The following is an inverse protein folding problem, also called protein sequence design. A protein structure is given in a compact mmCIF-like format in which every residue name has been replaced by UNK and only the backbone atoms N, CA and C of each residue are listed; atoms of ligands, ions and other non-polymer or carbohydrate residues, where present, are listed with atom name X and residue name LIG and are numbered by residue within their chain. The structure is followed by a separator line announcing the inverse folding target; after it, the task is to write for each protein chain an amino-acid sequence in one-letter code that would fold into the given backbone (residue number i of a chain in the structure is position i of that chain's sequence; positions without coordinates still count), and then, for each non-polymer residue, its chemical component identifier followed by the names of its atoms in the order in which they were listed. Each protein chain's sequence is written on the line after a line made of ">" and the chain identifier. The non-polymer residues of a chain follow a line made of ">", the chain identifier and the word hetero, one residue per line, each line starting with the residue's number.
data_IF_087046491067
#
_entry.id   IF_087046491067
#
_cell.length_a   1.000
_cell.length_b   1.000
_cell.length_c   1.000
_cell.angle_alpha   90.00
_cell.angle_beta   90.00
_cell.angle_gamma   90.00
#
_symmetry.space_group_name_H-M   'P 1'
#
loop_
_entity.id
_entity.type
_entity.pdbx_description
1 polymer ?
#
# COMPACT_ATOMS: atom_id res chain seq x y z
N UNK A 1 24.21 13.37 -13.07
CA UNK A 1 24.43 12.38 -11.18
C UNK A 1 23.78 12.28 -10.59
N UNK A 2 24.28 13.39 -9.76
CA UNK A 2 23.31 13.83 -8.52
C UNK A 2 22.16 13.65 -8.27
N UNK A 3 21.36 13.77 -9.05
CA UNK A 3 20.46 13.15 -9.24
C UNK A 3 19.19 12.06 -9.32
N UNK A 4 20.27 11.08 -10.50
CA UNK A 4 20.09 9.62 -10.63
C UNK A 4 20.79 8.91 -9.49
N UNK A 5 21.71 9.49 -8.80
CA UNK A 5 22.21 8.74 -7.89
C UNK A 5 21.31 8.56 -6.31
N UNK A 6 20.41 10.16 -6.48
CA UNK A 6 19.92 10.39 -5.27
C UNK A 6 18.38 9.27 -5.28
N UNK A 7 18.09 8.93 -6.82
CA UNK A 7 16.70 8.34 -7.11
C UNK A 7 17.41 7.12 -6.84
N UNK A 8 18.74 6.05 -7.35
CA UNK A 8 19.26 4.94 -6.92
C UNK A 8 19.27 4.96 -5.71
N UNK A 9 19.76 5.63 -4.83
CA UNK A 9 19.64 5.18 -3.30
C UNK A 9 18.21 5.46 -2.38
N UNK A 10 17.32 6.69 -2.95
CA UNK A 10 16.12 6.21 -2.88
C UNK A 10 15.37 4.94 -2.62
N UNK A 11 15.36 4.20 -3.99
CA UNK A 11 14.87 3.09 -4.45
C UNK A 11 15.95 1.89 -3.31
N UNK A 12 16.78 2.15 -3.60
CA UNK A 12 17.43 1.11 -2.55
C UNK A 12 17.15 0.83 -0.77
N UNK A 13 17.25 2.31 -0.30
CA UNK A 13 16.08 2.66 1.01
C UNK A 13 14.69 1.87 1.09
N UNK A 14 14.06 2.05 -0.09
CA UNK A 14 12.58 1.56 -0.02
C UNK A 14 12.80 0.04 0.04
N UNK A 15 13.44 -0.58 -1.19
CA UNK A 15 13.20 -1.49 -1.31
C UNK A 15 13.91 -2.69 -0.06
N UNK A 16 15.13 -1.70 0.64
CA UNK A 16 15.68 -2.39 1.46
C UNK A 16 14.71 -2.75 3.00
N UNK A 17 13.66 -1.50 3.19
CA UNK A 17 12.80 -1.12 3.96
C UNK A 17 11.75 -2.55 3.70
N UNK A 18 11.10 -2.46 2.56
CA UNK A 18 10.14 -3.62 2.10
C UNK A 18 10.84 -5.31 1.88
N UNK A 19 12.11 -5.81 1.85
CA UNK A 19 12.58 -6.64 2.23
C UNK A 19 12.68 -6.77 3.94
N UNK A 20 12.45 -5.93 4.66
CA UNK A 20 12.65 -5.82 6.29
C UNK A 20 11.32 -6.15 6.71
N UNK A 21 10.09 -5.83 6.00
CA UNK A 21 9.07 -6.13 6.48
C UNK A 21 8.46 -5.18 7.12
N UNK A 22 8.79 -3.34 6.88
CA UNK A 22 8.81 -2.27 7.49
C UNK A 22 7.27 -2.16 6.99
N UNK A 23 6.18 -1.40 8.19
CA UNK A 23 4.72 -1.42 7.70
C UNK A 23 4.88 -0.37 6.33
N UNK A 24 3.58 -0.60 5.91
CA UNK A 24 3.75 -0.06 4.62
C UNK A 24 3.56 1.25 4.59
N UNK A 25 3.02 2.24 5.65
CA UNK A 25 2.86 3.01 5.38
C UNK A 25 4.46 4.36 5.99
N UNK A 26 5.23 3.07 6.31
CA UNK A 26 6.45 4.03 6.21
C UNK A 26 7.30 4.03 5.01
N UNK A 27 7.04 2.68 4.02
CA UNK A 27 7.48 2.91 3.14
C UNK A 27 6.95 3.76 2.37
N UNK A 28 5.66 3.69 1.74
CA UNK A 28 5.14 5.04 0.89
C UNK A 28 5.35 6.55 1.48
N UNK A 29 5.84 6.61 2.81
CA UNK A 29 6.14 7.81 3.21
C UNK A 29 7.66 7.68 2.65
N UNK A 30 8.30 7.15 2.77
CA UNK A 30 9.92 7.31 2.18
C UNK A 30 9.60 7.44 0.63
N UNK A 31 8.42 6.85 -0.12
CA UNK A 31 8.58 6.75 -1.70
C UNK A 31 8.01 8.24 -2.04
N UNK A 32 7.10 8.63 -1.27
CA UNK A 32 6.05 10.45 -1.26
C UNK A 32 7.93 10.98 -0.96
N UNK A 33 8.32 11.32 -0.47
CA UNK A 33 9.39 12.09 0.37
C UNK A 33 10.70 11.79 -0.75
N UNK A 34 11.14 10.79 -1.07
CA UNK A 34 12.05 10.47 -2.33
C UNK A 34 11.47 11.54 -3.65
N UNK A 35 9.99 11.68 -3.92
CA UNK A 35 9.84 12.08 -5.04
C UNK A 35 9.96 13.80 -4.49
N UNK A 36 9.39 14.26 -3.46
CA UNK A 36 9.70 15.47 -3.03
C UNK A 36 10.76 16.11 -3.00
N UNK A 37 11.96 15.40 -2.47
CA UNK A 37 13.02 15.60 -2.10
C UNK A 37 13.93 16.03 -4.03
N UNK A 38 13.12 15.07 -5.34
CA UNK A 38 13.63 14.94 -5.93
C UNK A 38 13.26 16.34 -7.07
N UNK A 39 11.72 16.89 -6.66
CA UNK A 39 10.88 17.81 -7.26
C UNK A 39 10.28 18.77 -5.82
N UNK A 40 11.66 19.96 -5.52
CA UNK A 40 11.36 20.91 -4.78
C UNK A 40 9.60 21.86 -4.77
N UNK A 41 9.03 21.72 -3.86
CA UNK A 41 7.69 22.45 -3.88
C UNK A 41 6.65 21.96 -3.99
N UNK A 42 7.03 20.12 -4.72
CA UNK A 42 6.19 19.03 -4.66
C UNK A 42 5.68 18.98 -3.21
N UNK A 43 4.50 18.85 -2.99
CA UNK A 43 4.13 17.99 -1.86
C UNK A 43 3.22 16.34 -2.11
N UNK A 44 3.68 15.59 -2.26
CA UNK A 44 2.57 13.97 -2.62
C UNK A 44 2.10 13.46 -1.41
N UNK A 45 0.82 12.58 -2.15
CA UNK A 45 0.05 11.76 -1.44
C UNK A 45 -0.14 10.13 -2.51
N UNK A 46 0.06 9.29 -1.13
CA UNK A 46 -0.27 7.68 -2.20
C UNK A 46 -1.34 7.34 -1.17
N UNK A 47 -2.82 7.22 -2.40
CA UNK A 47 -3.28 6.79 -1.66
C UNK A 47 -3.49 5.09 -1.74
N UNK A 48 -4.46 4.43 -0.74
CA UNK A 48 -4.79 2.62 -1.04
C UNK A 48 -6.21 2.72 -1.61
N UNK A 49 -6.96 1.63 -2.73
CA UNK A 49 -7.96 1.53 -2.50
C UNK A 49 -8.43 0.49 -1.27
N UNK A 50 -9.84 1.11 -1.21
CA UNK A 50 -10.47 -0.23 0.36
C UNK A 50 -10.70 -1.72 -1.04
N UNK A 51 -11.34 -2.34 -0.20
CA UNK A 51 -11.63 -3.94 -0.69
C UNK A 51 -12.51 -4.37 -1.38
N UNK A 52 -13.46 -3.09 -1.21
CA UNK A 52 -14.44 -3.16 -2.43
C UNK A 52 -14.33 -2.22 -3.67
N UNK A 53 -13.11 -1.30 -3.72
CA UNK A 53 -12.40 -0.50 -4.63
C UNK A 53 -13.52 0.72 -4.95
N UNK A 54 -14.14 1.35 -3.90
CA UNK A 54 -15.20 2.36 -3.89
C UNK A 54 -14.83 3.34 -3.27
N UNK A 55 -13.57 3.60 -2.45
CA UNK A 55 -13.27 4.58 -1.61
C UNK A 55 -11.69 4.63 -1.78
N UNK A 56 -10.96 5.72 -1.66
CA UNK A 56 -9.67 6.15 -1.30
C UNK A 56 -8.98 6.28 0.19
N UNK A 57 -8.40 5.09 0.47
CA UNK A 57 -8.03 5.58 1.99
C UNK A 57 -6.51 5.90 1.99
N UNK A 58 -6.23 6.66 2.82
CA UNK A 58 -4.88 7.36 3.44
C UNK A 58 -3.50 6.31 3.59
N UNK A 59 -3.11 6.76 2.49
CA UNK A 59 -1.78 5.42 2.40
C UNK A 59 0.09 6.11 3.16
N UNK A 60 0.02 7.49 2.39
CA UNK A 60 1.21 8.42 3.32
C UNK A 60 1.05 9.53 2.58
N UNK A 61 1.09 10.57 3.35
CA UNK A 61 1.37 12.50 2.78
C UNK A 61 1.75 12.98 3.52
N UNK A 62 3.26 12.61 3.89
CA UNK A 62 4.26 12.80 4.94
C UNK A 62 4.50 14.47 4.83
N UNK A 63 4.11 15.40 3.72
CA UNK A 63 3.82 17.04 3.79
C UNK A 63 2.86 17.60 3.69
N UNK A 64 1.87 16.84 3.60
CA UNK A 64 0.51 17.44 3.60
C UNK A 64 -0.14 17.70 5.18
N UNK A 65 -0.88 18.70 5.10
CA UNK A 65 -1.19 19.10 6.05
C UNK A 65 -1.94 17.76 6.57
N UNK A 66 -2.18 17.47 8.01
CA UNK A 66 -2.82 16.54 9.03
C UNK A 66 -4.63 16.48 8.49
N UNK A 67 -5.03 17.64 8.59
CA UNK A 67 -6.37 17.89 8.25
C UNK A 67 -6.72 17.86 6.78
N UNK A 68 -6.00 17.87 6.08
CA UNK A 68 -6.67 17.94 4.53
C UNK A 68 -6.28 16.61 4.44
N UNK A 69 -5.24 15.28 4.99
CA UNK A 69 -5.15 14.18 5.00
C UNK A 69 -6.79 13.11 5.40
N UNK A 70 -6.80 14.11 6.48
CA UNK A 70 -8.14 13.56 7.05
C UNK A 70 -9.33 13.68 6.16
N UNK A 71 -9.73 14.84 5.65
CA UNK A 71 -10.65 15.72 4.62
C UNK A 71 -10.84 14.22 3.43
N UNK A 72 -9.83 14.24 2.85
CA UNK A 72 -9.81 13.09 1.92
C UNK A 72 -9.52 11.47 1.55
N UNK A 73 -9.78 11.67 3.35
CA UNK A 73 -9.38 9.98 3.79
C UNK A 73 -11.01 9.55 3.28
N UNK A 74 -11.12 8.26 2.53
CA UNK A 74 -12.84 8.04 2.59
C UNK A 74 -13.40 8.32 0.81
N UNK A 75 -12.63 9.08 0.28
CA UNK A 75 -13.12 10.22 -0.83
C UNK A 75 -13.43 8.69 -1.82
N UNK A 76 -14.91 8.56 -2.50
CA UNK A 76 -15.01 7.86 -3.20
C UNK A 76 -14.43 7.52 -4.99
N UNK A 77 -14.26 6.65 -5.13
CA UNK A 77 -13.90 6.34 -6.55
C UNK A 77 -14.92 7.21 -7.51
N UNK A 78 -15.11 8.02 -8.20
CA UNK A 78 -15.79 8.63 -9.17
C UNK A 78 -15.42 9.55 -10.06
N UNK A 79 -16.10 9.87 -11.41
CA UNK A 79 -15.73 11.18 -12.17
C UNK A 79 -16.04 12.10 -11.17
N UNK A 80 -15.28 13.25 -10.94
CA UNK A 80 -15.73 14.52 -10.42
C UNK A 80 -14.95 14.28 -8.91
N UNK A 81 -14.58 13.40 -8.38
CA UNK A 81 -13.92 13.21 -7.65
C UNK A 81 -12.54 13.63 -6.74
N UNK A 82 -12.38 14.35 -7.40
CA UNK A 82 -11.01 14.87 -7.42
C UNK A 82 -9.80 14.49 -8.29
N UNK A 83 -8.88 14.93 -7.95
CA UNK A 83 -7.80 14.77 -8.96
C UNK A 83 -7.93 12.38 -9.11
N UNK A 84 -7.40 12.29 -7.73
CA UNK A 84 -7.27 10.80 -7.42
C UNK A 84 -8.82 10.21 -7.72
N UNK A 85 -9.69 9.91 -7.03
CA UNK A 85 -10.79 9.59 -7.52
C UNK A 85 -11.44 9.31 -8.94
N UNK A 86 -11.10 10.68 -9.82
CA UNK A 86 -11.26 10.59 -11.12
C UNK A 86 -10.14 9.61 -11.73
N UNK A 87 -8.62 9.85 -11.08
CA UNK A 87 -8.23 8.73 -11.94
C UNK A 87 -8.14 7.82 -11.99
N UNK A 88 -8.61 6.75 -10.73
CA UNK A 88 -9.34 5.70 -10.36
C UNK A 88 -10.66 5.49 -11.20
N UNK A 89 -11.24 6.15 -11.23
CA UNK A 89 -12.10 5.41 -12.12
C UNK A 89 -12.33 5.78 -13.76
N UNK A 90 -10.97 6.31 -14.21
CA UNK A 90 -11.01 6.72 -15.44
C UNK A 90 -10.24 5.21 -15.72
N UNK A 91 -9.36 5.28 -14.81
CA UNK A 91 -7.78 3.87 -15.05
C UNK A 91 -6.79 4.93 -15.91
N UNK A 92 -6.54 6.53 -15.78
CA UNK A 92 -5.66 7.25 -16.52
C UNK A 92 -5.34 8.16 -15.52
N UNK A 93 -4.19 8.88 -16.22
CA UNK A 93 -3.69 10.07 -15.15
C UNK A 93 -4.86 11.13 -15.53
N UNK A 94 -4.80 11.78 -14.33
CA UNK A 94 -5.75 13.16 -14.51
C UNK A 94 -4.71 14.40 -13.91
N UNK A 95 -4.71 15.43 -14.14
CA UNK A 95 -4.07 16.88 -14.60
C UNK A 95 -4.68 17.84 -14.13
N UNK A 96 -4.89 18.46 -12.90
CA UNK A 96 -5.56 19.80 -12.22
C UNK A 96 -4.55 20.55 -12.47
N UNK A 97 -4.36 21.65 -13.62
CA UNK A 97 -3.66 22.80 -13.56
C UNK A 97 -3.95 23.63 -12.56
N UNK A 98 -4.97 23.68 -12.30
CA UNK A 98 -6.12 24.97 -11.48
C UNK A 98 -6.93 24.47 -10.68
N UNK A 99 -7.34 24.12 -9.31
CA UNK A 99 -7.99 23.61 -8.45
C UNK A 99 -9.40 24.24 -8.24
N UNK A 100 -8.87 26.06 -8.39
CA UNK A 100 -9.77 27.44 -8.15
C UNK A 100 -10.67 27.07 -9.38
N UNK A 101 -10.87 26.46 -10.30
CA UNK A 101 -11.37 26.66 -11.74
C UNK A 101 -11.93 25.25 -12.05
N UNK A 102 -10.98 24.10 -11.94
CA UNK A 102 -11.01 22.96 -12.41
C UNK A 102 -12.54 22.34 -11.98
N UNK A 103 -13.65 21.52 -12.69
CA UNK A 103 -14.82 20.91 -12.48
C UNK A 103 -14.41 19.93 -11.72
N UNK A 104 -13.79 19.05 -11.33
CA UNK A 104 -13.94 18.09 -11.24
C UNK A 104 -13.17 18.14 -9.05
N UNK A 105 -12.48 19.15 -9.19
CA UNK A 105 -12.57 19.56 -7.52
C UNK A 105 -13.89 19.96 -7.08
N UNK A 106 -14.98 20.08 -7.38
CA UNK A 106 -16.01 21.17 -7.22
C UNK A 106 -16.73 21.12 -5.75
N UNK A 107 -16.78 19.68 -5.10
CA UNK A 107 -16.63 18.71 -3.91
C UNK A 107 -15.15 19.08 -2.69
N UNK A 108 -14.31 19.87 -3.31
CA UNK A 108 -13.16 19.34 -2.16
C UNK A 108 -12.35 20.58 -2.35
N UNK A 109 -12.58 21.82 -3.42
CA UNK A 109 -12.02 22.62 -3.88
C UNK A 109 -11.79 24.13 -2.66
N UNK A 110 -12.67 23.94 -1.56
CA UNK A 110 -12.45 25.13 -0.70
C UNK A 110 -11.49 24.56 0.40
N UNK A 111 -11.45 22.89 0.96
CA UNK A 111 -10.40 22.34 1.60
C UNK A 111 -9.39 23.07 1.13
N UNK A 112 -8.98 22.06 -0.48
CA UNK A 112 -7.49 22.11 -0.97
C UNK A 112 -7.23 23.40 -0.87
N UNK A 113 -7.80 24.81 -0.97
CA UNK A 113 -7.32 26.26 -1.17
C UNK A 113 -7.09 26.32 0.09
N UNK A 114 -8.13 26.06 1.29
CA UNK A 114 -7.58 26.79 2.54
C UNK A 114 -6.02 25.97 3.21
N UNK A 115 -5.68 24.70 2.52
CA UNK A 115 -4.10 24.30 2.60
C UNK A 115 -3.36 25.03 1.64
N UNK A 116 -3.63 25.49 0.93
CA UNK A 116 -2.79 26.35 -0.54
C UNK A 116 -2.62 25.66 -1.28
N UNK A 117 -2.93 24.58 -1.60
CA UNK A 117 -2.91 23.54 -2.70
C UNK A 117 -3.91 24.22 -4.17
N UNK A 118 -3.15 24.36 -4.94
CA UNK A 118 -3.39 25.02 -5.90
C UNK A 118 -3.57 24.29 -7.38
N UNK A 119 -2.76 23.40 -7.70
CA UNK A 119 -2.35 22.57 -8.65
C UNK A 119 -2.69 20.70 -7.92
N UNK A 120 -3.10 20.08 -8.70
CA UNK A 120 -3.19 18.19 -8.28
C UNK A 120 -3.15 17.37 -9.69
N UNK A 121 -1.88 16.92 -9.44
CA UNK A 121 -1.68 15.77 -10.73
C UNK A 121 -1.87 14.05 -10.18
N UNK A 122 -2.89 13.36 -10.59
CA UNK A 122 -2.75 11.97 -9.91
C UNK A 122 -2.74 10.62 -11.30
N UNK A 123 -1.77 9.94 -10.98
CA UNK A 123 -1.68 8.64 -11.92
C UNK A 123 -1.81 7.58 -10.98
N UNK A 124 -2.87 6.89 -11.45
CA UNK A 124 -3.30 5.31 -10.91
C UNK A 124 -1.95 4.72 -10.51
N UNK A 125 -2.21 4.06 -9.41
CA UNK A 125 -1.27 3.29 -9.26
C UNK A 125 -1.78 1.24 -9.69
N UNK A 126 -0.74 0.86 -10.64
CA UNK A 126 -1.54 -0.35 -10.91
C UNK A 126 -0.79 -2.06 -9.93
N UNK A 127 -1.45 -2.65 -9.94
CA UNK A 127 -0.89 -4.18 -9.25
C UNK A 127 -0.64 -4.87 -10.87
N UNK A 128 0.32 -5.90 -10.52
CA UNK A 128 0.95 -6.57 -11.47
C UNK A 128 -0.33 -7.27 -12.39
N UNK A 129 -1.91 -7.26 -11.80
CA UNK A 129 -2.57 -7.97 -12.47
C UNK A 129 -3.27 -6.94 -13.57
N UNK A 130 -3.02 -5.80 -13.54
CA UNK A 130 -3.36 -5.13 -14.30
C UNK A 130 -4.69 -4.35 -13.46
N UNK A 131 -5.06 -4.44 -12.23
CA UNK A 131 -6.43 -3.72 -11.41
C UNK A 131 -5.41 -2.14 -10.82
N UNK A 132 -6.09 -1.47 -10.82
CA UNK A 132 -5.93 -0.27 -9.62
C UNK A 132 -5.64 -0.54 -8.25
N UNK A 133 -4.49 -0.46 -7.23
CA UNK A 133 -4.24 -1.20 -6.15
C UNK A 133 -4.65 0.56 -5.38
N UNK A 134 -4.37 1.56 -6.05
CA UNK A 134 -3.93 3.00 -5.35
C UNK A 134 -3.73 4.13 -6.35
N UNK A 135 -3.74 5.78 -5.88
CA UNK A 135 -3.40 6.42 -6.88
C UNK A 135 -2.35 7.00 -6.14
N UNK A 136 -1.44 8.12 -6.98
CA UNK A 136 0.43 8.80 -6.27
C UNK A 136 -0.47 9.93 -7.17
N UNK A 137 -0.37 10.90 -5.75
CA UNK A 137 -0.29 12.14 -6.25
C UNK A 137 0.54 13.08 -5.82
N UNK A 138 0.59 14.33 -7.05
CA UNK A 138 1.13 15.32 -6.42
C UNK A 138 0.82 16.59 -6.21
N UNK A 139 0.80 17.38 -5.35
CA UNK A 139 0.55 19.12 -5.14
C UNK A 139 1.00 19.88 -5.17
N UNK A 140 1.19 21.36 -5.60
CA UNK A 140 1.33 22.14 -5.67
C UNK A 140 1.31 23.25 -5.49
N UNK A 141 1.84 24.59 -4.74
CA UNK A 141 0.93 25.84 -3.63
C UNK A 141 1.01 26.57 -5.03
N UNK A 142 1.54 26.77 -6.66
CA UNK A 142 0.94 27.41 -7.65
C UNK A 142 0.30 25.98 -8.79
N UNK A 143 -0.82 27.39 -9.66
CA UNK A 143 -1.17 26.91 -10.79
C UNK A 143 -0.48 26.84 -11.80
N UNK A 144 -0.33 25.43 -12.08
CA UNK A 144 0.69 24.79 -13.27
C UNK A 144 0.44 23.87 -13.61
N UNK A 145 1.22 23.43 -14.99
CA UNK A 145 1.64 22.43 -15.47
C UNK A 145 2.08 21.31 -15.35
N UNK A 146 2.69 19.86 -15.43
CA UNK A 146 3.76 19.41 -15.26
C UNK A 146 4.64 19.45 -16.31
N UNK A 147 6.08 19.32 -15.95
CA UNK A 147 6.71 19.36 -17.21
C UNK A 147 7.19 17.32 -17.07
N UNK A 148 7.90 17.32 -18.45
CA UNK A 148 7.76 15.59 -19.31
C UNK A 148 8.77 15.16 -18.10
N UNK A 149 9.64 15.59 -17.18
CA UNK A 149 10.85 15.49 -16.35
C UNK A 149 9.16 15.22 -15.00
N UNK A 150 9.14 15.72 -14.64
CA UNK A 150 7.67 15.31 -13.48
C UNK A 150 6.95 14.16 -13.46
N UNK A 151 6.53 13.76 -15.19
CA UNK A 151 5.88 12.80 -14.97
C UNK A 151 6.53 11.68 -15.48
N UNK A 152 8.10 11.47 -15.85
CA UNK A 152 9.20 10.69 -15.62
C UNK A 152 9.37 10.08 -14.13
N UNK A 153 9.53 11.11 -13.71
CA UNK A 153 9.73 10.98 -12.19
C UNK A 153 8.55 10.34 -11.13
N UNK A 154 7.26 10.63 -11.72
CA UNK A 154 6.57 9.97 -11.23
C UNK A 154 6.14 8.56 -11.65
N UNK A 155 6.21 8.19 -13.06
CA UNK A 155 6.34 6.94 -13.48
C UNK A 155 7.18 6.19 -12.68
N UNK A 156 8.40 6.43 -12.75
CA UNK A 156 9.44 5.70 -12.02
C UNK A 156 8.78 5.42 -10.23
N UNK A 157 8.27 6.18 -9.73
CA UNK A 157 7.95 5.98 -8.09
C UNK A 157 6.67 4.91 -8.46
N UNK A 158 5.60 5.38 -9.00
CA UNK A 158 4.29 4.17 -9.43
C UNK A 158 5.47 3.13 -9.23
N UNK A 159 6.45 2.35 -9.77
CA UNK A 159 7.05 0.98 -9.95
C UNK A 159 7.23 0.78 -9.00
N UNK A 160 8.24 1.60 -7.63
CA UNK A 160 8.21 1.43 -6.30
C UNK A 160 7.13 1.35 -5.37
N UNK A 161 6.03 2.36 -5.87
CA UNK A 161 4.89 2.10 -5.04
C UNK A 161 3.83 0.57 -5.27
N UNK A 162 3.67 0.31 -6.58
CA UNK A 162 3.19 -1.06 -6.70
C UNK A 162 3.87 -2.41 -5.92
N UNK A 163 5.43 -3.09 -5.86
CA UNK A 163 6.12 -3.41 -5.38
C UNK A 163 5.61 -2.83 -3.81
N UNK A 164 5.88 -2.23 -3.71
CA UNK A 164 5.62 -1.93 -1.64
C UNK A 164 4.27 -2.38 -1.22
N UNK A 165 3.36 -2.19 -2.08
CA UNK A 165 1.74 -2.18 -1.90
C UNK A 165 1.70 -4.10 -2.02
N UNK A 166 2.48 -4.66 -3.25
CA UNK A 166 1.78 -5.69 -3.45
C UNK A 166 2.47 -6.79 -2.30
N UNK A 167 3.85 -6.36 -2.04
CA UNK A 167 4.71 -7.14 -1.19
C UNK A 167 3.92 -7.20 0.63
N UNK A 168 3.15 -6.21 1.13
CA UNK A 168 2.60 -6.08 1.99
C UNK A 168 1.29 -6.58 2.21
N UNK A 169 0.76 -6.80 1.14
CA UNK A 169 -0.59 -7.69 0.61
C UNK A 169 -0.36 -8.93 0.65
N UNK A 170 0.66 -9.57 -0.08
CA UNK A 170 1.02 -10.82 0.34
C UNK A 170 1.31 -11.00 2.05
N UNK A 171 2.03 -10.28 2.72
CA UNK A 171 2.65 -10.64 4.07
C UNK A 171 1.19 -10.72 4.72
N UNK A 172 0.38 -9.98 4.61
CA UNK A 172 -0.48 -9.56 4.97
C UNK A 172 -1.86 -11.20 4.79
N UNK A 173 -1.53 -11.43 3.89
CA UNK A 173 -2.54 -12.99 3.14
C UNK A 173 -1.69 -13.94 4.08
N UNK A 174 -0.67 -14.18 4.36
CA UNK A 174 0.62 -14.94 5.15
C UNK A 174 0.38 -14.84 6.62
N UNK A 175 -0.12 -13.76 7.15
CA UNK A 175 -0.51 -13.63 8.49
C UNK A 175 -2.06 -13.71 8.48
N UNK A 176 -2.89 -13.60 7.56
CA UNK A 176 -4.32 -14.44 7.95
C UNK A 176 -4.93 -15.67 7.63
N UNK A 177 -3.48 -16.03 6.57
CA UNK A 177 -3.48 -17.78 7.11
C UNK A 177 -3.33 -18.01 8.25
N UNK A 178 -1.79 -17.75 8.63
CA UNK A 178 -1.42 -18.36 9.88
C UNK A 178 -2.38 -18.11 10.97
N UNK A 179 -3.13 -16.78 10.90
CA UNK A 179 -3.87 -16.63 12.00
C UNK A 179 -5.02 -17.80 12.25
N UNK A 180 -5.85 -18.30 10.89
CA UNK A 180 -6.80 -18.92 10.61
C UNK A 180 -6.46 -20.51 11.25
N UNK A 181 -5.17 -20.76 11.25
CA UNK A 181 -4.30 -22.06 11.40
C UNK A 181 -4.50 -21.99 12.97
N UNK A 182 -3.84 -20.55 13.74
CA UNK A 182 -3.87 -20.75 14.94
C UNK A 182 -5.22 -20.63 16.02
N UNK A 183 -6.09 -19.61 15.39
CA UNK A 183 -7.17 -19.71 15.60
C UNK A 183 -7.94 -20.83 15.68
N UNK A 184 -8.24 -21.95 14.85
CA UNK A 184 -9.15 -22.06 14.35
C UNK A 184 -9.38 -22.95 15.66
N UNK A 185 -10.52 -23.77 15.59
CA UNK A 185 -10.84 -24.68 17.49
C UNK A 185 -11.28 -26.37 16.62
N UNK A 186 -11.15 -25.92 15.48
CA UNK A 186 -10.81 -27.53 14.61
C UNK A 186 -9.28 -27.69 14.62
N UNK A 187 -9.29 -29.41 14.61
CA UNK A 187 -7.66 -29.56 14.82
C UNK A 187 -7.22 -29.58 13.55
N UNK A 188 -6.43 -28.95 13.62
CA UNK A 188 -5.66 -29.39 12.46
C UNK A 188 -3.61 -29.61 12.62
N UNK A 189 -3.45 -30.84 11.82
CA UNK A 189 -2.15 -30.55 11.33
C UNK A 189 -1.27 -31.15 10.01
N UNK A 190 0.10 -30.57 10.01
CA UNK A 190 0.67 -31.24 8.91
C UNK A 190 1.32 -31.72 9.47
N UNK A 191 1.67 -32.64 8.72
CA UNK A 191 2.39 -34.27 8.78
C UNK A 191 3.52 -34.45 7.53
N UNK A 192 4.52 -34.98 7.77
CA UNK A 192 5.34 -35.83 6.63
C UNK A 192 5.14 -37.29 6.78
N UNK A 193 4.08 -37.58 5.88
CA UNK A 193 4.12 -38.57 5.73
C UNK A 193 5.22 -39.60 5.27
N UNK A 194 6.41 -39.05 5.04
CA UNK A 194 7.74 -40.23 4.80
C UNK A 194 8.75 -40.33 6.20
N UNK A 195 8.26 -39.39 6.86
CA UNK A 195 9.01 -39.12 7.99
C UNK A 195 7.77 -40.24 9.27
N UNK A 196 6.95 -39.62 8.83
CA UNK A 196 5.78 -40.24 9.39
C UNK A 196 5.93 -39.01 10.65
N UNK A 197 6.68 -38.01 10.48
CA UNK A 197 6.15 -36.74 11.63
C UNK A 197 5.05 -36.14 11.68
N UNK A 198 4.68 -35.18 13.24
CA UNK A 198 3.96 -34.01 12.69
C UNK A 198 5.02 -32.96 12.59
N UNK A 199 4.91 -31.80 11.85
CA UNK A 199 5.70 -30.87 11.69
C UNK A 199 5.01 -29.62 12.22
N UNK A 200 3.76 -29.36 11.56
CA UNK A 200 2.71 -28.45 12.69
C UNK A 200 1.57 -28.71 13.00
N UNK A 201 1.42 -29.06 14.07
CA UNK A 201 0.22 -28.66 14.91
C UNK A 201 -0.32 -27.54 15.16
N UNK A 202 -2.04 -27.15 15.45
CA UNK A 202 -2.55 -26.10 15.49
C UNK A 202 -2.53 -26.35 16.95
N UNK A 203 -2.82 -24.87 17.75
CA UNK A 203 -2.88 -25.04 18.99
C UNK A 203 -4.48 -25.96 19.63
N UNK A 204 -5.12 -25.55 18.98
CA UNK A 204 -6.42 -27.06 18.78
C UNK A 204 -6.14 -27.84 19.48
N UNK A 205 -5.15 -28.43 18.51
CA UNK A 205 -4.22 -29.96 18.48
C UNK A 205 -3.88 -30.31 19.31
N UNK A 206 -2.68 -29.22 20.49
CA UNK A 206 -1.78 -29.41 21.68
C UNK A 206 -3.05 -29.16 23.06
N UNK A 207 -4.17 -28.74 22.74
CA UNK A 207 -5.14 -28.77 23.56
C UNK A 207 -5.82 -29.81 23.88
N UNK A 208 -6.64 -30.19 22.78
CA UNK A 208 -7.29 -31.51 22.77
C UNK A 208 -6.59 -32.77 22.84
N UNK A 209 -5.43 -33.20 22.46
CA UNK A 209 -4.99 -33.98 22.86
C UNK A 209 -3.62 -34.05 23.82
N UNK A 210 -3.33 -32.69 24.32
CA UNK A 210 -2.82 -32.33 25.87
C UNK A 210 -1.04 -32.72 25.47
N UNK A 211 -0.65 -33.19 24.12
CA UNK A 211 0.82 -32.80 24.57
C UNK A 211 1.25 -31.90 23.26
N UNK A 212 2.38 -31.86 24.03
CA UNK A 212 3.18 -30.24 23.62
C UNK A 212 3.72 -30.33 22.04
N UNK A 213 4.31 -29.27 21.74
CA UNK A 213 4.33 -29.36 20.01
C UNK A 213 6.19 -30.27 20.17
N UNK A 214 6.76 -29.70 21.16
CA UNK A 214 8.14 -30.60 21.58
C UNK A 214 7.56 -32.42 21.84
N UNK A 215 6.91 -32.94 22.14
CA UNK A 215 6.38 -33.86 22.26
C UNK A 215 6.04 -34.36 21.30
N UNK A 216 5.13 -33.89 20.08
CA UNK A 216 4.73 -34.55 18.79
C UNK A 216 5.49 -34.21 17.68
N UNK A 217 6.49 -33.44 17.48
CA UNK A 217 7.79 -33.13 17.17
C UNK A 217 8.67 -34.85 16.86
N UNK A 218 8.66 -35.15 18.48
CA UNK A 218 10.16 -35.68 19.16
C UNK A 218 9.67 -38.01 18.28
N UNK A 219 8.22 -37.50 17.92
CA UNK A 219 7.85 -39.21 17.97
C UNK A 219 6.97 -39.18 17.03
N UNK A 220 6.71 -40.54 16.05
CA UNK A 220 5.88 -40.99 14.68
C UNK A 220 4.74 -40.00 15.17
N UNK A 221 3.61 -39.88 14.05
CA UNK A 221 2.08 -39.63 14.81
C UNK A 221 1.46 -40.67 14.73
N UNK A 222 1.93 -42.02 14.71
CA UNK A 222 1.13 -42.76 14.99
C UNK A 222 0.78 -43.28 16.66
N UNK A 223 2.00 -42.61 17.32
CA UNK A 223 2.19 -43.12 18.57
C UNK A 223 0.67 -42.22 19.45
N UNK A 224 0.35 -40.80 18.47
CA UNK A 224 -0.76 -40.33 19.02
C UNK A 224 -2.06 -40.00 18.16
N UNK A 225 -2.59 -41.08 17.47
CA UNK A 225 -3.38 -41.80 16.58
C UNK A 225 -3.84 -43.00 17.22
N UNK A 226 -4.90 -43.34 17.58
CA UNK A 226 -5.76 -44.67 18.09
C UNK A 226 -5.37 -45.61 16.46
N UNK A 227 -4.99 -46.64 16.23
CA UNK A 227 -5.04 -47.72 15.29
C UNK A 227 -6.34 -47.65 14.33
#
# INVERSE_FOLDING_TARGET
>A
RRRIDRMSEGHRIVLTGIAAQHPLAENLGLIAQLHEELNPDALCSILLLDADRSHVLHGAAPSLPDAYNAAIHGVAVGEGQGSCGTALHRRERVVVADIATDPLWTGYRDIALEHGLLACWSTPVFGSNGQPVGSFAVYYREAREPSSYELDCIDQMLTITTIAIESAQLIDKVHERDGFFALSLEIYRVSDVRSQRIIHPNPAFTQVTGFSEAELASSSYDAFVHP
#
